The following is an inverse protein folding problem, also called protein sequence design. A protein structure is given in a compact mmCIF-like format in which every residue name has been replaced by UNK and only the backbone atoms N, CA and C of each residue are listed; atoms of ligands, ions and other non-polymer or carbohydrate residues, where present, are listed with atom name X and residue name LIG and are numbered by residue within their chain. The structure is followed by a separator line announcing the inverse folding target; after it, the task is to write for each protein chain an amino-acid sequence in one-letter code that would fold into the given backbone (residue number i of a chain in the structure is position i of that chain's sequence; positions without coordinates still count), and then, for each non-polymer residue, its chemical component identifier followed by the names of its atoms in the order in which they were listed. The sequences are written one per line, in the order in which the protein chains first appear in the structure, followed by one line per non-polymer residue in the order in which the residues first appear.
data_IF_956118442301
#
_entry.id   IF_956118442301
#
_cell.length_a   1.000
_cell.length_b   1.000
_cell.length_c   1.000
_cell.angle_alpha   90.00
_cell.angle_beta   90.00
_cell.angle_gamma   90.00
#
_symmetry.space_group_name_H-M   'P 1'
#
loop_
_entity.id
_entity.type
_entity.pdbx_description
1 polymer ?
#
# COMPACT_ATOMS: atom_id res chain seq x y z
N UNK A 1 6.50 -4.80 4.34
CA UNK A 1 5.26 -5.89 4.88
C UNK A 1 4.52 -6.06 6.31
N UNK A 2 5.03 -5.03 7.30
CA UNK A 2 4.27 -4.84 8.12
C UNK A 2 3.22 -3.61 7.91
N UNK A 3 3.63 -3.09 6.91
CA UNK A 3 2.63 -1.46 6.98
C UNK A 3 1.11 -2.70 5.72
N UNK A 4 1.71 -3.10 4.98
CA UNK A 4 0.39 -3.82 3.58
C UNK A 4 -0.58 -4.83 4.82
N UNK A 5 0.22 -5.59 5.90
CA UNK A 5 -0.16 -6.23 6.78
C UNK A 5 -1.26 -5.35 7.59
N UNK A 6 -1.04 -4.08 8.15
CA UNK A 6 -1.64 -3.19 8.94
C UNK A 6 -2.74 -2.72 7.95
N UNK A 7 -2.47 -2.17 6.82
CA UNK A 7 -3.65 -1.68 5.83
C UNK A 7 -4.91 -2.85 5.64
N UNK A 8 -4.50 -4.00 5.38
CA UNK A 8 -5.26 -5.12 5.16
C UNK A 8 -6.65 -5.01 6.24
N UNK A 9 -5.75 -5.42 7.60
CA UNK A 9 -6.82 -5.46 9.07
C UNK A 9 -7.11 -4.19 9.47
N UNK A 10 -6.89 -3.65 9.42
CA UNK A 10 -7.76 -2.43 10.00
C UNK A 10 -8.09 -1.36 9.17
N UNK A 11 -8.17 -1.11 7.46
CA UNK A 11 -9.04 -0.73 6.75
C UNK A 11 -10.08 -1.65 5.84
N UNK A 12 -9.17 -2.37 4.56
CA UNK A 12 -10.21 -3.29 3.50
C UNK A 12 -10.50 -4.51 4.21
N UNK A 13 -10.11 -5.10 5.33
CA UNK A 13 -10.72 -6.22 6.15
C UNK A 13 -12.29 -5.64 6.75
N UNK A 14 -12.36 -4.29 7.43
CA UNK A 14 -13.34 -3.77 8.20
C UNK A 14 -14.76 -3.33 6.98
N UNK A 15 -13.77 -2.36 6.23
CA UNK A 15 -14.53 -1.80 4.90
C UNK A 15 -15.43 -3.23 4.08
N UNK A 16 -14.86 -4.42 3.53
CA UNK A 16 -15.74 -5.42 2.90
C UNK A 16 -16.71 -5.96 3.74
N UNK A 17 -15.77 -6.31 5.16
CA UNK A 17 -17.29 -6.96 6.10
C UNK A 17 -18.83 -5.88 6.40
N UNK A 18 -18.54 -4.94 6.07
CA UNK A 18 -19.86 -3.89 5.86
C UNK A 18 -20.27 -4.56 5.09
N UNK A 19 -20.02 -4.11 3.36
CA UNK A 19 -20.32 -4.47 2.57
C UNK A 19 -21.28 -5.62 2.11
N UNK A 20 -20.67 -6.81 2.97
CA UNK A 20 -21.19 -8.02 2.79
C UNK A 20 -22.39 -7.97 3.80
N UNK A 21 -21.96 -7.05 4.93
CA UNK A 21 -23.32 -7.30 6.23
C UNK A 21 -24.44 -6.70 5.24
N UNK A 22 -24.02 -5.34 4.87
CA UNK A 22 -25.70 -4.44 4.10
C UNK A 22 -25.95 -5.48 3.14
N UNK A 23 -25.21 -6.07 2.12
CA UNK A 23 -25.81 -6.72 1.13
C UNK A 23 -26.57 -7.79 1.34
N UNK A 24 -26.19 -8.51 2.39
CA UNK A 24 -26.94 -9.50 3.33
C UNK A 24 -28.15 -9.17 3.87
N UNK A 25 -28.32 -7.89 4.27
CA UNK A 25 -29.62 -7.78 4.76
C UNK A 25 -30.68 -7.13 3.22
N UNK A 26 -30.01 -7.06 2.40
CA UNK A 26 -30.72 -6.48 1.35
C UNK A 26 -31.68 -7.45 0.53
N UNK A 27 -31.29 -8.82 0.79
CA UNK A 27 -32.14 -9.75 0.48
C UNK A 27 -31.79 -10.80 0.10
N UNK A 28 -32.19 -11.85 -0.80
CA UNK A 28 -31.35 -13.35 -1.22
C UNK A 28 -29.77 -13.11 -1.38
N UNK A 29 -29.00 -14.61 -0.25
CA UNK A 29 -27.49 -14.13 -0.92
C UNK A 29 -26.96 -15.17 -1.74
N UNK A 30 -27.89 -15.89 -2.50
CA UNK A 30 -27.51 -16.54 -3.61
C UNK A 30 -27.66 -15.73 -5.06
N UNK A 31 -28.94 -14.90 -4.83
CA UNK A 31 -29.17 -14.05 -6.18
C UNK A 31 -28.20 -12.78 -6.60
N UNK A 32 -28.00 -12.25 -5.07
CA UNK A 32 -26.81 -11.12 -4.40
C UNK A 32 -25.53 -11.02 -5.13
N UNK A 33 -25.54 -10.42 -6.04
CA UNK A 33 -24.03 -9.86 -7.18
C UNK A 33 -22.96 -9.03 -5.72
N UNK A 34 -23.42 -8.55 -5.18
CA UNK A 34 -22.34 -8.11 -3.87
C UNK A 34 -22.04 -8.40 -2.68
N UNK A 35 -22.74 -9.60 -2.11
CA UNK A 35 -22.77 -10.66 -1.38
C UNK A 35 -21.59 -12.05 -2.19
N UNK A 36 -21.92 -12.13 -3.07
CA UNK A 36 -20.69 -13.23 -3.63
C UNK A 36 -19.14 -12.80 -3.95
N UNK A 37 -19.51 -11.76 -4.32
CA UNK A 37 -18.40 -10.56 -4.64
C UNK A 37 -17.73 -10.52 -3.41
N UNK A 38 -18.22 -9.81 -2.34
CA UNK A 38 -17.61 -9.32 -0.74
C UNK A 38 -17.08 -10.80 -0.51
N UNK A 39 -17.88 -12.06 -0.68
CA UNK A 39 -17.35 -12.76 0.01
C UNK A 39 -16.12 -13.42 -0.49
N UNK A 40 -16.19 -13.26 -1.66
CA UNK A 40 -14.47 -13.82 -2.23
C UNK A 40 -13.94 -12.63 -2.33
N UNK A 41 -13.41 -11.97 -1.85
CA UNK A 41 -12.78 -10.36 -1.58
C UNK A 41 -12.06 -10.62 -0.25
N UNK A 42 -13.03 -10.87 0.73
CA UNK A 42 -12.57 -11.06 1.98
C UNK A 42 -11.68 -12.29 2.21
N UNK A 43 -12.20 -13.78 1.52
CA UNK A 43 -11.50 -14.95 1.30
C UNK A 43 -10.13 -14.08 0.81
N UNK A 44 -9.67 -13.37 -0.04
CA UNK A 44 -8.71 -12.66 -0.82
C UNK A 44 -7.92 -12.07 -0.03
N UNK A 45 -8.20 -11.45 1.03
CA UNK A 45 -7.94 -11.14 2.03
C UNK A 45 -7.27 -11.14 3.10
N UNK A 46 -8.26 -12.25 3.85
CA UNK A 46 -7.63 -13.28 5.07
C UNK A 46 -6.72 -14.27 4.19
N UNK A 47 -6.23 -14.73 3.04
CA UNK A 47 -5.28 -15.74 2.25
C UNK A 47 -3.77 -14.64 2.78
N UNK A 48 -4.01 -13.27 2.09
CA UNK A 48 -2.82 -12.32 1.90
C UNK A 48 -2.65 -12.13 3.65
N UNK A 49 -3.48 -11.74 4.49
CA UNK A 49 -3.23 -11.63 6.34
C UNK A 49 -2.75 -12.84 6.61
N UNK A 50 -2.80 -13.84 6.28
CA UNK A 50 -2.13 -15.64 6.72
C UNK A 50 -0.90 -15.25 6.07
N UNK A 51 -0.58 -15.47 4.67
CA UNK A 51 0.93 -15.47 4.54
C UNK A 51 1.49 -14.16 4.82
N UNK A 52 1.61 -13.03 4.61
CA UNK A 52 2.34 -11.76 5.54
C UNK A 52 2.43 -12.33 7.04
N UNK A 53 1.81 -12.66 8.21
CA UNK A 53 2.06 -13.51 9.54
C UNK A 53 2.47 -14.38 9.34
N UNK A 54 2.76 -15.49 8.70
CA UNK A 54 3.56 -16.40 8.44
C UNK A 54 4.76 -16.35 8.56
N UNK A 55 5.00 -15.21 7.27
CA UNK A 55 6.21 -14.39 6.72
C UNK A 55 7.29 -13.86 8.25
N UNK A 56 6.10 -12.79 8.86
CA UNK A 56 7.13 -12.35 9.49
C UNK A 56 6.65 -12.95 11.12
N UNK A 57 6.46 -14.07 11.45
CA UNK A 57 6.83 -14.76 12.53
C UNK A 57 7.68 -15.62 12.18
N UNK A 58 7.79 -15.94 11.27
CA UNK A 58 9.52 -16.76 10.51
C UNK A 58 10.40 -16.14 10.28
N UNK A 59 10.59 -14.38 10.50
CA UNK A 59 11.88 -13.43 9.92
C UNK A 59 12.40 -13.73 11.55
N UNK A 60 13.86 -13.76 11.90
CA UNK A 60 14.94 -14.25 12.83
C UNK A 60 15.31 -12.87 12.36
N UNK A 61 15.43 -11.49 13.56
CA UNK A 61 15.90 -10.30 13.74
C UNK A 61 17.48 -10.77 13.74
N UNK A 62 18.26 -11.05 12.76
CA UNK A 62 19.72 -11.04 12.65
C UNK A 62 20.63 -9.89 13.42
N UNK A 63 21.16 -9.60 14.21
CA UNK A 63 21.94 -8.58 14.79
C UNK A 63 23.76 -8.37 14.00
N UNK A 64 24.01 -7.73 13.47
CA UNK A 64 25.59 -7.78 13.15
C UNK A 64 26.60 -7.99 13.81
N UNK A 65 26.58 -7.43 15.31
CA UNK A 65 27.33 -7.44 16.48
C UNK A 65 27.65 -8.27 17.12
N UNK A 66 27.32 -9.09 16.68
CA UNK A 66 26.89 -10.66 17.22
C UNK A 66 28.01 -11.86 16.45
N UNK A 67 28.30 -11.35 15.39
CA UNK A 67 28.95 -12.00 14.24
C UNK A 67 30.50 -12.23 14.45
N UNK A 68 30.99 -13.56 13.90
CA UNK A 68 32.46 -13.99 14.11
C UNK A 68 32.64 -13.26 12.23
N UNK A 69 34.00 -12.88 12.74
CA UNK A 69 35.08 -12.13 11.76
C UNK A 69 34.70 -13.52 10.80
N UNK A 70 33.90 -13.23 9.53
CA UNK A 70 34.06 -13.75 8.11
C UNK A 70 34.37 -12.91 6.85
N UNK A 71 35.63 -13.61 6.39
CA UNK A 71 35.79 -12.93 4.94
C UNK A 71 34.84 -12.78 3.77
N UNK A 72 33.87 -12.94 3.93
CA UNK A 72 32.76 -13.00 2.83
C UNK A 72 31.42 -12.44 3.33
N UNK A 73 31.31 -10.71 3.79
CA UNK A 73 29.92 -10.59 4.02
C UNK A 73 29.11 -9.73 2.39
N UNK A 74 28.42 -10.35 2.01
CA UNK A 74 27.29 -10.15 1.46
C UNK A 74 26.27 -9.00 1.79
N UNK A 75 27.29 -7.63 1.96
CA UNK A 75 26.46 -6.34 2.28
C UNK A 75 26.87 -5.75 1.07
N UNK A 76 25.85 -5.83 -0.22
CA UNK A 76 25.88 -5.26 -0.87
C UNK A 76 25.33 -3.45 -0.39
N UNK A 77 26.56 -2.40 -0.43
CA UNK A 77 26.00 -1.15 -0.55
C UNK A 77 26.51 -0.57 -1.80
N UNK A 78 25.53 -0.23 -2.79
CA UNK A 78 26.22 0.31 -3.93
C UNK A 78 27.02 1.37 -3.55
N UNK A 79 28.16 1.69 -3.67
CA UNK A 79 28.79 2.74 -3.84
C UNK A 79 28.75 4.08 -5.33
N UNK A 80 27.85 4.45 -5.13
CA UNK A 80 28.12 5.31 -6.76
C UNK A 80 29.73 5.40 -6.58
N UNK A 81 30.87 4.82 -7.23
CA UNK A 81 32.13 5.67 -7.43
C UNK A 81 31.96 6.62 -8.66
N UNK A 82 31.85 8.19 -8.13
CA UNK A 82 32.01 9.48 -9.16
C UNK A 82 33.28 9.49 -9.53
N UNK A 83 33.91 9.26 -10.74
CA UNK A 83 35.23 9.17 -11.68
C UNK A 83 34.72 10.45 -11.64
N UNK A 84 35.12 11.55 -11.52
CA UNK A 84 34.81 12.90 -11.81
C UNK A 84 36.15 13.60 -12.12
N UNK A 85 37.09 13.02 -13.15
CA UNK A 85 37.85 13.48 -13.98
C UNK A 85 37.31 14.62 -14.76
N UNK A 86 37.35 15.94 -14.23
CA UNK A 86 37.96 17.10 -15.42
C UNK A 86 36.74 17.81 -16.53
N UNK A 87 36.20 18.86 -16.21
CA UNK A 87 36.13 19.92 -17.31
C UNK A 87 34.50 19.44 -18.17
N UNK A 88 33.80 20.39 -17.98
CA UNK A 88 33.27 21.92 -18.13
C UNK A 88 32.02 21.88 -17.79
N UNK A 89 31.83 23.81 -17.67
CA UNK A 89 30.64 24.69 -17.66
C UNK A 89 30.03 24.82 -18.75
N UNK A 90 28.76 24.55 -19.42
CA UNK A 90 28.09 25.94 -19.54
C UNK A 90 26.88 26.39 -18.86
N UNK A 91 26.22 27.15 -18.93
CA UNK A 91 25.60 28.27 -18.64
C UNK A 91 23.98 27.78 -18.73
N UNK A 92 22.76 28.94 -18.66
CA UNK A 92 22.08 28.84 -18.86
C UNK A 92 20.73 28.36 -18.21
N UNK A 93 20.10 28.66 -17.12
CA UNK A 93 18.93 29.71 -16.87
C UNK A 93 17.74 29.90 -17.61
N UNK A 94 16.53 29.10 -16.72
CA UNK A 94 15.05 29.08 -17.01
C UNK A 94 14.61 28.19 -16.57
N UNK A 95 13.73 28.10 -15.07
CA UNK A 95 12.63 28.82 -14.93
C UNK A 95 11.71 27.58 -15.69
N UNK A 96 11.11 27.13 -14.53
CA UNK A 96 9.29 27.26 -14.36
C UNK A 96 8.96 25.48 -13.49
N UNK A 97 9.05 26.01 -11.97
CA UNK A 97 8.50 25.04 -11.39
C UNK A 97 7.20 25.04 -11.69
N UNK A 98 6.41 23.99 -12.26
CA UNK A 98 4.79 23.73 -12.42
C UNK A 98 4.79 22.58 -11.97
N UNK A 99 3.88 23.44 -10.64
CA UNK A 99 3.03 22.54 -9.56
C UNK A 99 2.06 21.77 -10.70
N UNK A 100 2.05 20.62 -10.02
CA UNK A 100 1.20 19.81 -10.50
C UNK A 100 -0.44 20.01 -10.01
N UNK A 101 -1.38 20.76 -9.51
CA UNK A 101 -2.27 20.59 -9.44
C UNK A 101 -2.99 19.48 -8.37
N UNK A 102 -3.01 19.05 -6.91
CA UNK A 102 -3.23 18.21 -6.44
C UNK A 102 -5.29 18.90 -6.12
N UNK A 103 -6.23 18.07 -7.22
CA UNK A 103 -7.32 17.75 -6.28
C UNK A 103 -8.52 18.13 -7.42
N UNK A 104 -8.84 16.76 -7.69
CA UNK A 104 -10.36 16.65 -7.39
C UNK A 104 -10.75 15.88 -6.78
N UNK A 105 -11.78 16.17 -5.42
CA UNK A 105 -12.53 15.01 -4.47
C UNK A 105 -13.57 14.88 -5.64
N UNK A 106 -14.48 13.67 -5.65
CA UNK A 106 -14.75 12.52 -6.63
C UNK A 106 -16.80 12.97 -5.57
N UNK A 107 -16.93 14.07 -4.14
CA UNK A 107 -17.75 14.37 -3.35
C UNK A 107 -18.15 15.51 -3.55
N UNK A 108 -18.51 16.34 -4.43
CA UNK A 108 -19.42 17.72 -4.47
C UNK A 108 -20.87 17.10 -5.27
N UNK A 109 -21.49 16.73 -4.12
CA UNK A 109 -22.80 16.57 -4.55
C UNK A 109 -23.36 17.09 -3.71
N UNK A 110 -24.07 18.09 -5.03
CA UNK A 110 -24.90 19.16 -4.79
C UNK A 110 -26.65 18.71 -3.66
N UNK A 111 -25.92 19.62 -3.02
CA UNK A 111 -27.39 20.42 -1.61
C UNK A 111 -28.18 20.94 -2.75
N UNK A 112 -29.31 20.34 -2.87
CA UNK A 112 -30.62 21.00 -3.70
C UNK A 112 -31.96 20.39 -2.98
N UNK A 113 -32.21 22.07 -2.32
CA UNK A 113 -33.38 22.59 -2.03
C UNK A 113 -34.65 21.33 -2.53
N UNK A 114 -35.23 21.06 -1.09
CA UNK A 114 -37.00 20.61 -0.99
C UNK A 114 -37.25 22.13 -0.24
N UNK A 115 -39.08 22.50 -0.92
CA UNK A 115 -39.65 23.68 -0.24
C UNK A 115 -40.39 22.82 0.97
N UNK A 116 -41.01 23.78 2.04
CA UNK A 116 -42.00 23.56 2.70
C UNK A 116 -43.60 22.61 2.27
#
# INVERSE_FOLDING_TARGET
MKDELYQLVNKERPEIVQIVNWAAGNGDRSENGDYLYGKRRMREIDRRIRFLTKRLEAAVVVDPELREATDQVFSARPSVCCAATGASKPSKSSASMKSIPRKTNFLDFAVGALPD
#
